data_IF_682073750031
#
_entry.id   IF_682073750031
#
_cell.length_a   1.000
_cell.length_b   1.000
_cell.length_c   1.000
_cell.angle_alpha   90.00
_cell.angle_beta   90.00
_cell.angle_gamma   90.00
#
_symmetry.space_group_name_H-M   'P 1'
#
loop_
_entity.id
_entity.type
_entity.pdbx_description
1 polymer ?
#
# COMPACT_ATOMS: atom_id res chain seq x y z
N UNK A 1 -66.75 -47.97 -26.33
CA UNK A 1 -65.38 -47.55 -26.99
C UNK A 1 -64.98 -45.96 -26.73
N UNK A 2 -65.62 -45.31 -26.82
CA UNK A 2 -65.05 -43.42 -26.36
C UNK A 2 -63.98 -43.21 -25.21
N UNK A 3 -64.64 -44.18 -24.27
CA UNK A 3 -63.97 -44.37 -23.22
C UNK A 3 -62.46 -45.21 -22.92
N UNK A 4 -62.25 -46.22 -23.71
CA UNK A 4 -61.40 -47.10 -23.79
C UNK A 4 -60.63 -46.79 -24.76
N UNK A 5 -60.77 -46.14 -25.47
CA UNK A 5 -59.77 -45.17 -26.47
C UNK A 5 -59.47 -44.02 -26.36
N UNK A 6 -60.31 -43.47 -24.88
CA UNK A 6 -59.37 -41.72 -24.23
C UNK A 6 -58.44 -43.03 -23.30
N UNK A 7 -58.55 -43.84 -22.82
CA UNK A 7 -57.37 -44.43 -21.97
C UNK A 7 -56.46 -45.00 -22.34
N UNK A 8 -56.73 -45.67 -23.79
CA UNK A 8 -55.37 -45.97 -24.68
C UNK A 8 -54.38 -44.82 -24.75
N UNK A 9 -54.89 -43.76 -25.36
CA UNK A 9 -54.28 -42.44 -25.95
C UNK A 9 -54.01 -42.00 -24.63
N UNK A 10 -54.36 -41.97 -23.46
CA UNK A 10 -53.69 -41.41 -22.29
C UNK A 10 -52.69 -42.17 -21.56
N UNK A 11 -52.28 -43.53 -21.86
CA UNK A 11 -51.44 -44.43 -21.67
C UNK A 11 -50.58 -44.54 -22.32
N UNK A 12 -50.49 -43.95 -24.11
CA UNK A 12 -49.51 -43.57 -25.01
C UNK A 12 -48.99 -41.99 -24.63
N UNK A 13 -50.02 -41.31 -24.24
CA UNK A 13 -48.84 -39.82 -23.99
C UNK A 13 -48.62 -39.59 -22.77
N UNK A 14 -49.19 -40.57 -21.40
CA UNK A 14 -48.20 -39.95 -20.48
C UNK A 14 -46.75 -40.63 -20.30
N UNK A 15 -46.24 -41.44 -21.08
CA UNK A 15 -44.85 -41.58 -21.21
C UNK A 15 -44.15 -40.58 -22.26
N UNK A 16 -44.59 -40.07 -22.84
CA UNK A 16 -44.17 -38.84 -23.65
C UNK A 16 -44.19 -37.59 -22.63
N UNK A 17 -45.18 -37.57 -22.08
CA UNK A 17 -45.33 -36.37 -20.55
C UNK A 17 -43.97 -36.68 -19.95
N UNK A 18 -43.54 -37.48 -19.50
CA UNK A 18 -42.68 -37.89 -18.54
C UNK A 18 -41.12 -37.51 -18.82
N UNK A 19 -41.07 -38.31 -20.29
CA UNK A 19 -40.18 -37.77 -21.13
C UNK A 19 -39.39 -36.63 -21.32
N UNK A 20 -40.39 -35.48 -21.83
CA UNK A 20 -40.48 -34.07 -22.14
C UNK A 20 -40.24 -33.21 -20.64
N UNK A 21 -40.75 -34.10 -19.66
CA UNK A 21 -40.63 -33.06 -17.91
C UNK A 21 -39.31 -33.67 -17.97
N UNK A 22 -38.75 -34.77 -17.98
CA UNK A 22 -37.29 -35.67 -17.48
C UNK A 22 -36.49 -34.28 -18.38
N UNK A 23 -36.58 -34.06 -19.79
CA UNK A 23 -35.89 -33.33 -21.07
C UNK A 23 -35.48 -32.13 -20.51
N UNK A 24 -36.95 -31.46 -20.13
CA UNK A 24 -36.79 -29.82 -19.70
C UNK A 24 -35.71 -29.90 -18.35
N UNK A 25 -36.03 -30.78 -17.30
CA UNK A 25 -35.25 -30.62 -15.84
C UNK A 25 -33.93 -31.28 -16.36
N UNK A 26 -33.73 -31.47 -17.40
CA UNK A 26 -31.64 -31.83 -17.71
C UNK A 26 -31.42 -30.43 -18.71
N UNK A 27 -32.23 -30.04 -19.29
CA UNK A 27 -31.83 -28.92 -20.17
C UNK A 27 -31.90 -27.83 -18.81
N UNK A 28 -32.61 -27.83 -18.39
CA UNK A 28 -32.25 -26.85 -16.85
C UNK A 28 -31.22 -27.23 -16.07
N UNK A 29 -31.18 -28.35 -15.84
CA UNK A 29 -29.95 -28.73 -15.11
C UNK A 29 -28.29 -28.07 -15.86
N UNK A 30 -28.36 -28.73 -17.35
CA UNK A 30 -26.97 -28.29 -18.06
C UNK A 30 -27.40 -26.51 -18.13
N UNK A 31 -28.20 -25.75 -18.10
CA UNK A 31 -28.61 -24.28 -18.46
C UNK A 31 -27.98 -23.50 -17.05
N UNK A 32 -28.35 -24.09 -16.27
CA UNK A 32 -28.14 -23.72 -14.94
C UNK A 32 -26.72 -23.75 -14.60
N UNK A 33 -25.90 -24.78 -14.54
CA UNK A 33 -24.52 -25.39 -14.18
C UNK A 33 -23.56 -24.44 -15.25
N UNK A 34 -23.93 -24.46 -16.75
CA UNK A 34 -23.40 -23.37 -17.59
C UNK A 34 -23.16 -21.95 -17.39
N UNK A 35 -24.47 -21.70 -16.72
CA UNK A 35 -24.88 -20.27 -16.36
C UNK A 35 -23.49 -20.07 -14.93
N UNK A 36 -23.37 -20.92 -14.00
CA UNK A 36 -22.40 -21.05 -13.05
C UNK A 36 -21.30 -21.03 -13.14
N UNK A 37 -20.96 -22.08 -14.29
CA UNK A 37 -19.85 -21.52 -14.76
C UNK A 37 -19.56 -20.55 -14.94
N UNK A 38 -20.34 -19.78 -16.13
CA UNK A 38 -19.67 -18.28 -16.60
C UNK A 38 -19.40 -17.57 -15.23
N UNK A 39 -20.84 -17.07 -14.65
CA UNK A 39 -20.51 -16.65 -13.53
C UNK A 39 -19.28 -16.19 -12.54
N UNK A 40 -18.78 -17.70 -11.93
CA UNK A 40 -17.72 -17.82 -11.36
C UNK A 40 -16.50 -17.31 -12.26
N UNK A 41 -16.09 -17.90 -13.95
CA UNK A 41 -15.27 -17.45 -14.73
C UNK A 41 -15.48 -15.63 -14.27
N UNK A 42 -16.41 -15.16 -14.86
CA UNK A 42 -16.27 -13.48 -14.71
C UNK A 42 -16.02 -12.48 -14.12
N UNK A 43 -16.30 -13.80 -12.64
CA UNK A 43 -16.27 -13.16 -10.90
C UNK A 43 -14.68 -13.42 -10.59
N UNK A 44 -14.16 -14.81 -11.19
CA UNK A 44 -12.53 -14.92 -11.10
C UNK A 44 -11.79 -13.93 -12.10
N UNK A 45 -11.86 -13.39 -13.12
CA UNK A 45 -11.61 -12.30 -14.08
C UNK A 45 -11.84 -11.21 -13.61
N UNK A 46 -13.01 -10.61 -12.86
CA UNK A 46 -12.62 -9.98 -12.20
C UNK A 46 -12.20 -9.44 -11.28
N UNK A 47 -11.83 -10.57 -10.36
CA UNK A 47 -11.31 -10.56 -8.79
C UNK A 47 -9.72 -10.45 -9.53
N UNK A 48 -8.74 -11.20 -10.49
CA UNK A 48 -7.62 -10.94 -10.83
C UNK A 48 -7.66 -9.87 -11.40
N UNK A 49 -8.68 -9.04 -12.19
CA UNK A 49 -8.49 -8.05 -12.86
C UNK A 49 -8.18 -6.88 -11.92
N UNK A 50 -9.31 -6.55 -10.77
CA UNK A 50 -9.22 -5.74 -9.60
C UNK A 50 -8.01 -5.84 -9.03
N UNK A 51 -7.33 -7.25 -8.52
CA UNK A 51 -6.11 -7.15 -7.62
C UNK A 51 -4.69 -6.44 -8.36
N UNK A 52 -5.05 -7.04 -10.42
CA UNK A 52 -3.58 -6.25 -10.22
C UNK A 52 -3.70 -4.98 -10.56
N UNK A 53 -4.78 -4.16 -10.27
CA UNK A 53 -4.69 -2.60 -11.01
C UNK A 53 -5.03 -2.18 -9.25
N UNK A 54 -5.10 -2.87 -8.19
CA UNK A 54 -4.97 -2.33 -7.03
C UNK A 54 -3.06 -2.59 -6.77
N UNK A 55 -2.59 -3.65 -7.02
CA UNK A 55 -0.95 -3.53 -7.07
C UNK A 55 -0.40 -2.42 -7.81
N UNK A 56 -0.70 -2.17 -9.17
CA UNK A 56 -0.13 -0.97 -9.84
C UNK A 56 -0.86 0.50 -8.95
N UNK A 57 -1.97 0.48 -8.75
CA UNK A 57 -2.52 1.59 -8.07
C UNK A 57 -1.53 1.95 -6.89
N UNK A 58 -1.23 1.36 -5.91
CA UNK A 58 -0.05 1.38 -4.73
C UNK A 58 0.96 1.57 -5.19
N UNK A 59 1.56 0.70 -6.08
CA UNK A 59 2.91 1.11 -7.13
C UNK A 59 2.84 2.26 -7.25
N UNK A 60 1.93 2.90 -8.31
CA UNK A 60 1.96 4.39 -8.38
C UNK A 60 2.36 5.31 -7.82
N UNK A 61 1.08 4.94 -6.44
CA UNK A 61 0.89 5.77 -5.60
C UNK A 61 2.23 5.89 -4.54
N UNK A 62 3.27 5.07 -4.86
CA UNK A 62 4.32 4.68 -3.45
C UNK A 62 5.48 5.31 -4.46
N UNK A 63 5.74 5.73 -5.59
CA UNK A 63 6.57 6.29 -6.31
C UNK A 63 6.94 8.24 -5.39
N UNK A 64 8.13 8.55 -5.35
CA UNK A 64 8.71 9.77 -5.60
C UNK A 64 8.01 11.06 -5.93
N UNK A 65 7.84 10.32 -7.33
CA UNK A 65 7.05 11.45 -8.24
C UNK A 65 5.50 11.79 -7.68
N UNK A 66 4.79 11.04 -7.34
CA UNK A 66 3.52 11.33 -6.64
C UNK A 66 3.47 11.40 -5.65
N UNK A 67 4.48 11.36 -4.39
CA UNK A 67 4.76 12.00 -3.35
C UNK A 67 4.74 13.49 -3.43
N UNK A 68 5.67 13.63 -4.02
CA UNK A 68 5.95 15.23 -4.51
C UNK A 68 5.05 16.32 -5.45
N UNK A 69 3.45 15.47 -5.88
CA UNK A 69 2.72 16.38 -6.91
C UNK A 69 2.03 16.92 -5.50
N UNK A 70 2.19 16.65 -4.05
CA UNK A 70 1.27 17.58 -3.24
C UNK A 70 2.42 18.09 -2.11
N UNK A 71 3.56 17.33 -2.08
CA UNK A 71 4.77 18.03 -1.45
C UNK A 71 6.00 18.23 -2.14
N UNK A 72 5.60 19.58 -2.89
CA UNK A 72 6.99 19.64 -3.92
C UNK A 72 7.36 20.58 -3.40
N UNK A 73 7.63 21.25 -1.93
CA UNK A 73 8.92 21.96 -1.03
C UNK A 73 9.73 21.12 -0.59
N UNK A 74 9.54 19.67 -0.38
CA UNK A 74 10.82 18.89 -0.10
C UNK A 74 11.31 18.56 -1.37
N UNK A 75 11.39 18.65 -2.46
CA UNK A 75 11.97 18.09 -3.65
C UNK A 75 13.23 18.10 -3.23
N UNK A 76 13.83 19.24 -3.48
CA UNK A 76 15.39 19.71 -3.61
C UNK A 76 16.01 19.20 -2.22
N UNK A 77 15.65 19.60 -0.80
CA UNK A 77 15.86 19.18 0.07
C UNK A 77 16.42 17.24 0.07
N UNK A 78 15.50 17.02 -0.62
CA UNK A 78 15.57 15.16 -0.36
C UNK A 78 16.57 14.58 -1.67
N UNK A 79 16.24 15.22 -2.43
CA UNK A 79 17.52 15.09 -3.32
C UNK A 79 18.92 15.37 -3.50
N UNK A 80 19.03 16.51 -2.48
CA UNK A 80 20.13 16.88 -2.28
C UNK A 80 21.04 15.89 -1.04
N UNK A 81 20.27 15.22 0.10
CA UNK A 81 21.03 13.92 0.76
C UNK A 81 21.16 13.38 0.29
N UNK A 82 22.24 12.29 1.13
CA UNK A 82 22.71 10.96 0.54
C UNK A 82 21.39 9.82 0.44
N UNK A 83 20.41 10.00 1.29
CA UNK A 83 19.59 9.12 -0.04
C UNK A 83 19.19 9.16 -0.45
N UNK A 84 18.59 10.59 -1.46
CA UNK A 84 18.29 11.45 -1.98
C UNK A 84 19.22 10.74 -3.83
N UNK A 85 20.67 10.96 -3.29
CA UNK A 85 21.51 10.89 -4.06
C UNK A 85 21.68 9.32 -4.51
N UNK A 86 21.42 8.41 -3.35
CA UNK A 86 21.84 7.17 -4.19
C UNK A 86 20.37 6.08 -4.26
N UNK A 87 19.19 6.76 -4.54
CA UNK A 87 17.87 6.43 -5.16
C UNK A 87 16.64 5.81 -3.98
N UNK A 88 17.28 5.77 -2.76
CA UNK A 88 16.41 5.26 -1.76
C UNK A 88 15.06 6.75 -2.31
N UNK A 89 13.25 6.07 -2.07
CA UNK A 89 12.17 6.36 -2.51
C UNK A 89 12.24 7.07 -1.38
N UNK A 90 11.01 7.85 -1.17
CA UNK A 90 10.31 7.91 0.03
C UNK A 90 9.54 7.37 0.72
N UNK A 91 8.56 5.95 -0.43
CA UNK A 91 8.31 4.97 0.20
C UNK A 91 8.68 3.90 1.18
N UNK A 92 10.40 4.07 0.47
CA UNK A 92 11.75 2.98 1.19
C UNK A 92 11.21 3.62 2.50
N UNK A 93 10.93 5.26 3.15
CA UNK A 93 11.06 5.38 4.58
C UNK A 93 9.96 5.32 5.14
N UNK A 94 9.02 5.84 4.27
CA UNK A 94 7.50 6.71 5.03
C UNK A 94 6.44 5.19 4.42
N UNK A 95 6.61 4.34 4.09
CA UNK A 95 5.71 3.22 3.95
C UNK A 95 6.47 1.87 4.87
N UNK A 96 6.42 1.26 5.76
CA UNK A 96 6.23 0.16 6.17
C UNK A 96 6.18 -0.79 5.61
N UNK A 97 7.09 -1.91 5.57
CA UNK A 97 6.43 -3.42 4.55
C UNK A 97 6.02 -4.04 5.74
N UNK A 98 5.23 -3.67 6.65
CA UNK A 98 4.77 -4.79 7.84
C UNK A 98 3.62 -4.54 7.20
N UNK A 99 2.35 -5.25 7.07
CA UNK A 99 1.10 -5.41 6.48
C UNK A 99 0.26 -4.19 7.53
N UNK A 100 0.23 -4.17 8.62
CA UNK A 100 -0.25 -3.09 9.65
C UNK A 100 0.23 -1.49 9.27
N UNK A 101 1.41 -1.88 9.18
CA UNK A 101 2.27 -0.19 9.11
C UNK A 101 1.80 0.16 7.54
N UNK A 102 1.82 -0.80 6.50
CA UNK A 102 1.70 -0.77 5.17
C UNK A 102 0.20 0.07 5.09
N UNK A 103 -0.94 -0.44 5.69
CA UNK A 103 -2.06 -0.25 6.21
C UNK A 103 -2.73 0.91 6.40
N UNK A 104 -2.05 1.40 7.60
CA UNK A 104 -1.89 2.72 8.39
C UNK A 104 -1.21 3.88 7.43
N UNK A 105 -0.46 3.59 6.83
CA UNK A 105 0.31 4.63 5.60
C UNK A 105 -0.44 5.24 4.45
N UNK A 106 -1.02 3.97 3.88
CA UNK A 106 -2.50 3.87 2.86
C UNK A 106 -3.69 4.80 3.61
N UNK A 107 -4.05 4.35 4.36
CA UNK A 107 -5.20 5.09 5.06
C UNK A 107 -4.75 6.74 5.02
N UNK A 108 -3.60 6.85 5.70
CA UNK A 108 -2.55 7.76 5.72
C UNK A 108 -3.07 8.64 4.51
N UNK A 109 -2.38 8.11 3.63
CA UNK A 109 -2.08 9.10 2.42
C UNK A 109 -3.79 9.49 1.79
N UNK A 110 -4.67 8.53 1.84
CA UNK A 110 -5.94 9.00 1.47
C UNK A 110 -6.62 10.16 1.87
N UNK A 111 -6.65 10.22 3.49
CA UNK A 111 -6.58 11.23 4.31
C UNK A 111 -6.33 12.58 3.90
N UNK A 112 -4.50 12.17 3.92
CA UNK A 112 -3.70 13.89 2.94
C UNK A 112 -3.94 13.62 1.43
N UNK A 113 -4.73 12.84 0.60
CA UNK A 113 -5.56 13.52 -0.43
C UNK A 113 -6.85 14.23 -0.05
N UNK A 114 -7.31 13.50 0.91
CA UNK A 114 -8.67 14.53 0.55
C UNK A 114 -8.66 15.66 1.73
N UNK A 115 -7.55 16.05 2.34
CA UNK A 115 -7.61 17.42 3.07
C UNK A 115 -6.59 18.17 1.98
N UNK A 116 -5.96 17.55 0.93
CA UNK A 116 -5.67 18.49 -0.33
C UNK A 116 -6.17 19.19 -1.08
N UNK A 117 -7.45 18.38 -1.47
CA UNK A 117 -8.68 18.57 -1.88
C UNK A 117 -9.70 19.57 -1.51
N UNK A 118 -9.72 19.49 -0.09
CA UNK A 118 -10.77 20.29 0.85
C UNK A 118 -10.39 21.43 1.52
N UNK A 119 -8.91 21.51 1.69
CA UNK A 119 -8.87 22.44 3.03
C UNK A 119 -7.16 23.17 1.91
N UNK A 120 -7.42 24.25 2.85
CA UNK A 120 -5.93 25.22 2.24
C UNK A 120 -4.63 24.13 2.97
N UNK A 121 -4.10 24.33 2.30
CA UNK A 121 -2.73 23.49 2.55
C UNK A 121 -1.18 24.15 1.94
N UNK A 122 -0.01 24.18 2.67
CA UNK A 122 1.00 24.84 2.75
C UNK A 122 1.59 24.50 1.11
N UNK A 123 1.61 25.90 0.18
CA UNK A 123 2.11 26.02 -0.82
C UNK A 123 3.82 26.35 -1.03
N UNK A 124 4.92 26.67 -0.03
CA UNK A 124 5.60 27.02 -0.19
C UNK A 124 6.36 26.38 1.12
N UNK A 125 7.60 25.93 1.43
CA UNK A 125 8.66 25.42 2.39
C UNK A 125 8.76 25.84 3.90
N UNK A 126 8.18 27.69 3.88
CA UNK A 126 8.39 28.53 4.91
C UNK A 126 7.19 28.31 5.15
N UNK A 127 5.57 28.44 4.49
CA UNK A 127 4.68 28.09 4.87
C UNK A 127 4.30 26.70 5.73
N UNK A 128 5.11 25.54 5.35
CA UNK A 128 4.88 24.55 6.19
C UNK A 128 5.80 24.53 7.00
N UNK A 129 7.08 25.25 7.17
CA UNK A 129 7.33 25.35 8.47
C UNK A 129 6.82 25.89 9.64
N UNK A 130 6.31 27.02 9.29
CA UNK A 130 5.29 28.30 10.17
C UNK A 130 4.31 27.53 10.80
N UNK A 131 3.57 26.78 10.35
CA UNK A 131 1.95 26.21 10.27
C UNK A 131 1.97 25.22 10.66
N UNK A 132 2.73 23.84 10.19
CA UNK A 132 2.57 22.74 9.82
C UNK A 132 3.40 21.63 10.38
N UNK A 133 4.67 22.65 10.47
CA UNK A 133 5.63 21.54 11.10
C UNK A 133 5.44 20.79 12.70
N UNK A 134 5.22 21.63 13.18
CA UNK A 134 5.11 21.16 15.00
C UNK A 134 3.92 19.38 14.68
N UNK A 135 2.91 19.96 13.95
CA UNK A 135 1.83 18.86 13.97
C UNK A 135 2.23 17.75 13.01
N UNK A 136 3.02 18.47 12.11
CA UNK A 136 2.73 16.69 11.12
C UNK A 136 4.20 16.23 11.07
N UNK A 137 5.07 16.86 12.14
CA UNK A 137 6.45 15.80 12.16
C UNK A 137 6.02 15.18 12.92
N UNK A 138 5.83 15.12 14.04
CA UNK A 138 4.89 14.10 15.47
C UNK A 138 3.61 13.44 14.92
N UNK A 139 2.80 13.47 13.92
CA UNK A 139 2.48 12.44 13.22
C UNK A 139 3.21 11.70 12.06
N UNK A 140 4.49 12.33 11.39
CA UNK A 140 5.37 11.55 10.53
C UNK A 140 5.81 10.73 11.23
N UNK A 141 6.55 11.11 12.66
CA UNK A 141 7.65 10.44 13.59
C UNK A 141 6.48 8.78 13.94
N UNK A 142 5.08 9.16 14.47
CA UNK A 142 4.53 8.49 15.02
C UNK A 142 4.08 7.22 14.60
N UNK A 143 3.40 7.44 12.51
CA UNK A 143 2.60 7.30 12.05
C UNK A 143 3.46 6.31 10.46
N UNK A 144 4.43 7.19 10.47
CA UNK A 144 4.99 6.92 8.75
C UNK A 144 6.15 6.68 8.82
N UNK A 145 6.78 7.02 10.03
CA UNK A 145 8.60 6.69 9.92
C UNK A 145 8.79 5.61 11.25
N UNK A 146 9.30 4.80 11.11
CA UNK A 146 9.37 3.96 11.96
C UNK A 146 10.72 3.31 12.54
N UNK A 147 11.90 2.93 13.28
CA UNK A 147 12.69 3.15 13.15
C UNK A 147 13.36 1.58 13.12
N UNK A 148 12.81 0.70 12.66
CA UNK A 148 12.78 -0.41 12.27
C UNK A 148 12.78 -0.46 10.58
N UNK A 149 12.53 0.23 10.06
CA UNK A 149 12.66 0.75 8.60
C UNK A 149 14.03 1.47 8.44
N UNK A 150 14.50 1.88 9.39
CA UNK A 150 16.12 2.28 9.15
C UNK A 150 17.15 0.92 9.15
N UNK A 151 16.71 -0.13 9.94
CA UNK A 151 17.57 -1.01 10.49
C UNK A 151 17.17 -2.62 9.63
N UNK A 152 16.31 -2.10 8.40
CA UNK A 152 16.38 -2.78 6.75
C UNK A 152 17.28 -2.58 6.20
N UNK A 153 17.99 -1.45 6.31
CA UNK A 153 19.04 -0.89 5.52
C UNK A 153 19.99 -0.84 6.44
N UNK A 154 20.05 -0.46 7.42
CA UNK A 154 21.45 -0.05 8.21
C UNK A 154 21.64 -1.28 9.12
N UNK A 155 21.11 -2.08 9.41
CA UNK A 155 21.41 -3.47 10.53
C UNK A 155 22.01 -4.14 9.66
N UNK A 156 22.95 -5.02 10.73
CA UNK A 156 23.69 -6.30 10.29
C UNK A 156 23.78 -7.29 9.00
N UNK A 157 22.52 -7.37 9.29
CA UNK A 157 22.34 -8.75 7.94
C UNK A 157 21.83 -8.13 6.99
N UNK A 158 22.83 -7.19 5.74
CA UNK A 158 22.18 -6.79 4.89
C UNK A 158 22.47 -7.17 3.38
N UNK A 159 21.32 -7.56 2.15
CA UNK A 159 22.25 -7.70 1.01
C UNK A 159 21.85 -6.40 -0.07
N UNK A 160 21.64 -5.07 0.98
CA UNK A 160 21.93 -4.10 0.34
C UNK A 160 23.63 -3.40 0.37
N UNK A 161 24.11 -3.04 -0.61
CA UNK A 161 25.49 -2.65 -0.71
C UNK A 161 25.43 -1.46 -0.30
N UNK A 162 25.29 -0.58 0.50
CA UNK A 162 25.60 0.69 1.29
C UNK A 162 27.40 1.00 1.78
N UNK A 163 28.25 1.42 0.61
CA UNK A 163 29.24 1.44 0.80
C UNK A 163 29.82 2.65 1.78
N UNK A 164 30.66 3.05 2.70
CA UNK A 164 31.63 4.28 3.64
C UNK A 164 30.47 4.72 4.55
N UNK A 165 30.06 3.64 5.52
CA UNK A 165 29.58 4.59 6.78
C UNK A 165 31.33 5.16 7.20
N UNK A 166 30.98 6.46 7.86
CA UNK A 166 32.88 6.97 7.79
C UNK A 166 33.19 5.48 8.93
N UNK A 167 34.34 5.56 9.15
CA UNK A 167 34.77 4.69 10.04
C UNK A 167 34.58 5.34 11.25
N UNK A 168 34.29 6.49 11.92
CA UNK A 168 34.11 7.96 13.11
C UNK A 168 32.82 7.44 13.23
N UNK A 169 31.57 7.21 12.08
CA UNK A 169 30.28 6.76 12.57
C UNK A 169 29.83 5.64 13.26
N UNK A 170 30.56 4.66 13.02
CA UNK A 170 30.00 3.46 13.46
C UNK A 170 31.58 3.58 14.83
N UNK A 171 32.44 3.89 15.12
CA UNK A 171 33.09 4.27 16.58
C UNK A 171 32.08 5.04 17.02
N UNK A 172 31.10 6.23 16.99
CA UNK A 172 30.48 6.81 17.64
C UNK A 172 29.07 5.66 17.99
N UNK A 173 28.26 5.24 17.58
CA UNK A 173 27.40 4.08 17.79
C UNK A 173 27.94 2.91 19.22
N UNK A 174 29.13 2.14 18.79
CA UNK A 174 29.25 1.95 19.53
C UNK A 174 30.19 2.64 21.26
N UNK A 175 31.12 3.76 20.57
CA UNK A 175 30.97 4.07 22.00
C UNK A 175 30.07 5.02 22.90
N UNK A 176 28.52 5.10 22.35
CA UNK A 176 27.73 5.39 22.90
C UNK A 176 26.75 4.77 23.38
N UNK A 177 27.33 3.24 23.18
CA UNK A 177 26.53 1.65 23.38
C UNK A 177 25.06 2.04 22.89
N UNK A 178 24.78 2.67 21.83
CA UNK A 178 23.34 2.94 21.70
C UNK A 178 22.45 1.77 21.53
N UNK A 179 22.75 0.51 21.21
CA UNK A 179 21.93 -0.55 21.00
C UNK A 179 21.83 -1.09 22.66
N UNK A 180 22.70 -0.83 23.96
CA UNK A 180 22.70 -1.68 24.99
C UNK A 180 21.60 -0.24 25.63
N UNK A 181 21.98 0.96 25.45
CA UNK A 181 20.59 2.18 25.92
C UNK A 181 19.57 2.01 25.51
N UNK A 182 19.74 1.43 24.39
CA UNK A 182 17.94 1.58 23.47
C UNK A 182 17.82 2.84 22.61
N UNK A 183 19.02 3.88 22.68
CA UNK A 183 18.86 4.74 21.93
C UNK A 183 18.23 4.62 20.49
N UNK A 184 17.29 5.88 20.17
CA UNK A 184 16.81 5.72 19.16
C UNK A 184 17.30 6.68 17.89
N UNK A 185 17.72 5.65 16.68
CA UNK A 185 18.34 6.34 14.87
C UNK A 185 17.33 7.90 15.57
N UNK A 186 16.89 8.33 15.54
CA UNK A 186 16.09 9.71 15.26
C UNK A 186 16.36 10.65 16.66
N UNK A 187 17.06 10.23 17.48
CA UNK A 187 17.83 11.06 18.62
C UNK A 187 18.99 11.51 18.29
N UNK A 188 20.23 11.09 17.21
CA UNK A 188 20.93 11.40 16.75
C UNK A 188 20.99 11.96 15.20
N UNK A 189 19.67 11.15 14.43
CA UNK A 189 20.04 11.98 12.94
C UNK A 189 18.72 12.00 12.81
N UNK A 190 18.57 13.47 13.27
CA UNK A 190 17.44 14.43 13.35
C UNK A 190 18.11 14.81 11.67
N UNK A 191 16.56 15.51 11.58
CA UNK A 191 16.32 16.49 10.27
C UNK A 191 17.33 15.83 8.90
N UNK A 192 17.86 14.37 9.15
CA UNK A 192 18.53 14.23 7.88
C UNK A 192 18.27 14.07 6.70
N UNK A 193 16.82 14.30 6.14
CA UNK A 193 16.03 13.97 5.04
C UNK A 193 15.25 15.31 4.43
N UNK A 194 14.25 16.22 5.59
CA UNK A 194 13.59 17.06 5.46
C UNK A 194 13.96 18.38 6.24
N UNK A 195 15.40 18.27 6.37
CA UNK A 195 15.87 19.35 7.37
C UNK A 195 15.65 21.05 6.83
N UNK A 196 15.21 22.08 7.64
CA UNK A 196 14.89 23.17 7.42
C UNK A 196 16.35 24.21 7.65
N UNK A 197 17.09 23.56 8.97
CA UNK A 197 18.35 24.14 9.47
C UNK A 197 19.55 23.51 9.22
N UNK A 198 20.24 23.97 8.40
CA UNK A 198 21.83 23.74 8.39
C UNK A 198 21.78 23.11 10.34
N UNK A 199 22.41 22.19 10.50
CA UNK A 199 23.17 21.82 11.57
C UNK A 199 23.96 22.49 12.44
N UNK A 200 23.92 23.98 13.06
CA UNK A 200 24.55 24.73 13.95
C UNK A 200 25.49 24.33 15.25
N UNK A 201 25.58 22.62 15.00
CA UNK A 201 26.16 22.45 16.21
C UNK A 201 25.35 22.69 17.76
N UNK A 202 25.46 21.56 18.15
CA UNK A 202 25.04 21.30 19.82
C UNK A 202 25.51 22.79 20.23
N UNK A 203 24.68 23.76 20.83
CA UNK A 203 24.86 25.05 21.19
C UNK A 203 24.78 24.81 22.43
N UNK A 204 25.47 23.64 23.48
CA UNK A 204 26.20 23.23 24.55
C UNK A 204 27.24 22.48 25.20
#
# INVERSE_FOLDING_TARGET
MKRLWKFLKLILEAPVAVFNLARVGVDALVRYGKLYEKIGFLTLGAIVILGVLLVAAIEATSTNGFCLLCHPYFKEEFYSTPHGKNGVSCADCHIPKDIAGFTQAKLGGLKEAWIYFTEPHPETRQDWYEEYKTKWEELAYEHNLKEEVCLECHGDNREVPYREVFKYGVNIHESLKVEEKGLSCFECHYNFVHGVQEWRGADE
#
